data_IF_696968368466
#
_entry.id   IF_696968368466
#
_cell.length_a   1.000
_cell.length_b   1.000
_cell.length_c   1.000
_cell.angle_alpha   90.00
_cell.angle_beta   90.00
_cell.angle_gamma   90.00
#
_symmetry.space_group_name_H-M   'P 1'
#
loop_
_entity.id
_entity.type
_entity.pdbx_description
1 polymer ?
#
# COMPACT_ATOMS: atom_id res chain seq x y z
N UNK A 1 -7.24 15.83 -20.84
CA UNK A 1 -7.09 16.77 -19.46
C UNK A 1 -7.09 15.40 -18.28
N UNK A 2 -6.03 14.85 -17.80
CA UNK A 2 -6.08 13.91 -17.35
C UNK A 2 -5.81 14.71 -15.54
N UNK A 3 -7.22 14.55 -15.31
CA UNK A 3 -7.23 14.90 -13.98
C UNK A 3 -6.46 14.14 -12.83
N UNK A 4 -5.59 14.83 -12.12
CA UNK A 4 -4.03 14.46 -11.22
C UNK A 4 -4.99 13.31 -10.11
N UNK A 5 -6.05 13.41 -10.00
CA UNK A 5 -6.99 12.72 -9.13
C UNK A 5 -6.51 10.74 -9.66
N UNK A 6 -6.84 10.49 -11.06
CA UNK A 6 -6.71 9.51 -11.63
C UNK A 6 -5.49 8.57 -11.32
N UNK A 7 -4.53 9.76 -11.27
CA UNK A 7 -3.15 9.21 -11.06
C UNK A 7 -2.63 8.78 -9.65
N UNK A 8 -3.59 9.32 -8.49
CA UNK A 8 -3.36 8.86 -7.41
C UNK A 8 -4.43 7.73 -6.61
N UNK A 9 -5.57 7.56 -7.76
CA UNK A 9 -6.40 6.29 -7.04
C UNK A 9 -5.35 5.15 -8.14
N UNK A 10 -4.85 5.01 -9.20
CA UNK A 10 -3.74 4.06 -9.54
C UNK A 10 -2.43 3.84 -8.70
N UNK A 11 -1.93 4.88 -8.18
CA UNK A 11 -0.56 4.35 -6.94
C UNK A 11 -1.06 3.40 -6.05
N UNK A 12 -2.46 4.25 -5.24
CA UNK A 12 -3.02 3.64 -4.00
C UNK A 12 -2.89 1.90 -4.18
N UNK A 13 -4.00 1.74 -5.62
CA UNK A 13 -4.08 0.19 -6.22
C UNK A 13 -3.10 -0.45 -6.16
N UNK A 14 -1.89 0.55 -6.88
CA UNK A 14 -0.51 -0.30 -7.11
C UNK A 14 -0.57 -0.71 -5.64
N UNK A 15 -0.55 0.07 -5.02
CA UNK A 15 0.86 -0.34 -3.63
C UNK A 15 -0.62 -1.36 -2.25
N UNK A 16 -2.05 -1.02 -2.77
CA UNK A 16 -2.65 -1.70 -2.30
C UNK A 16 -2.50 -3.32 -2.98
N UNK A 17 -2.61 -3.47 -4.35
CA UNK A 17 -1.97 -4.92 -5.07
C UNK A 17 -0.28 -5.60 -4.31
N UNK A 18 0.35 -4.59 -4.18
CA UNK A 18 1.50 -4.72 -3.86
C UNK A 18 1.65 -5.46 -2.16
N UNK A 19 0.55 -4.67 -1.63
CA UNK A 19 0.45 -5.56 0.01
C UNK A 19 -0.60 -6.57 -0.18
N UNK A 20 -1.59 -6.46 -1.11
CA UNK A 20 -1.79 -8.06 -1.02
C UNK A 20 -1.21 -8.93 -1.54
N UNK A 21 -0.35 -8.95 -2.29
CA UNK A 21 0.52 -9.99 -2.77
C UNK A 21 1.95 -10.19 -2.03
N UNK A 22 2.41 -8.99 -0.76
CA UNK A 22 3.40 -9.82 -0.26
C UNK A 22 3.07 -10.31 1.23
N UNK A 23 1.73 -9.36 1.63
CA UNK A 23 1.31 -9.37 3.28
C UNK A 23 -0.27 -10.37 3.13
N UNK A 24 -0.22 -11.29 4.28
CA UNK A 24 -1.17 -11.74 4.54
C UNK A 24 -2.53 -10.43 5.12
N UNK A 25 -3.67 -10.18 4.01
CA UNK A 25 -4.48 -9.69 4.25
C UNK A 25 -5.93 -10.13 4.99
N UNK A 26 -6.23 -9.90 5.76
CA UNK A 26 -7.61 -10.90 6.04
C UNK A 26 -8.96 -10.08 5.90
N UNK A 27 -8.56 -8.95 6.07
CA UNK A 27 -9.33 -8.11 5.54
C UNK A 27 -9.23 -6.74 4.58
N UNK A 28 -9.94 -6.86 3.60
CA UNK A 28 -9.54 -5.98 2.54
C UNK A 28 -10.08 -4.21 3.34
N UNK A 29 -10.85 -4.02 4.01
CA UNK A 29 -11.07 -2.89 4.71
C UNK A 29 -9.96 -2.12 5.63
N UNK A 30 -9.07 -3.47 5.70
CA UNK A 30 -7.88 -3.49 7.04
C UNK A 30 -6.88 -2.31 6.00
N UNK A 31 -6.67 -2.26 4.63
CA UNK A 31 -6.05 -1.38 4.21
C UNK A 31 -6.44 -0.03 3.51
N UNK A 32 -7.62 0.76 4.25
CA UNK A 32 -8.10 1.84 4.15
C UNK A 32 -7.22 2.89 4.58
N UNK A 33 -6.97 3.93 4.14
CA UNK A 33 -6.21 4.83 3.72
C UNK A 33 -5.61 5.56 5.07
N UNK A 34 -6.93 5.56 6.19
CA UNK A 34 -6.59 6.62 7.35
C UNK A 34 -6.21 5.18 8.69
N UNK A 35 -6.03 3.90 8.48
CA UNK A 35 -5.56 3.20 9.55
C UNK A 35 -4.12 2.62 9.42
N UNK A 36 -3.54 2.80 10.67
CA UNK A 36 -2.29 1.53 10.70
C UNK A 36 -2.12 0.32 10.38
N UNK A 37 -1.56 0.11 9.47
CA UNK A 37 -1.07 -1.26 9.08
C UNK A 37 -0.25 -2.22 9.74
N UNK A 38 0.43 -1.48 10.78
CA UNK A 38 0.74 -2.84 11.77
C UNK A 38 0.31 -2.67 12.79
N UNK A 39 -0.69 -1.30 13.08
CA UNK A 39 -1.83 -2.05 14.56
C UNK A 39 -2.58 -3.05 13.93
N UNK A 40 -3.11 -2.73 12.74
CA UNK A 40 -3.81 -4.10 12.35
C UNK A 40 -3.16 -5.82 12.11
N UNK A 41 -1.95 -5.47 12.25
CA UNK A 41 -1.03 -6.66 11.95
C UNK A 41 -0.71 -7.30 10.71
N UNK A 42 -0.69 -6.45 9.67
CA UNK A 42 -0.77 -6.95 8.09
C UNK A 42 0.69 -6.63 7.85
N UNK A 43 1.12 -5.95 7.93
CA UNK A 43 2.62 -5.58 8.05
C UNK A 43 4.00 -5.33 9.62
N UNK A 44 4.49 -6.03 9.86
CA UNK A 44 5.70 -5.82 10.57
C UNK A 44 6.89 -5.09 10.57
N UNK A 45 7.01 -4.39 11.10
CA UNK A 45 8.59 -3.79 10.95
C UNK A 45 9.76 -3.89 10.13
N UNK A 46 9.80 -5.11 9.85
CA UNK A 46 10.35 -5.48 8.34
C UNK A 46 9.65 -5.53 6.87
N UNK A 47 7.71 -5.26 6.90
CA UNK A 47 7.50 -5.05 6.04
C UNK A 47 7.24 -4.04 5.27
N UNK A 48 7.44 -2.77 6.83
CA UNK A 48 7.45 -1.56 6.45
C UNK A 48 8.69 -1.28 4.93
N UNK A 49 10.12 -2.01 5.61
CA UNK A 49 10.72 -1.59 4.51
C UNK A 49 10.61 -2.15 3.14
N UNK A 50 9.93 -3.04 3.04
CA UNK A 50 9.49 -3.58 1.64
C UNK A 50 8.41 -2.56 0.95
N UNK A 51 7.54 -2.01 1.60
CA UNK A 51 6.63 -1.32 1.24
C UNK A 51 7.60 0.29 0.39
N UNK A 52 8.54 0.84 1.39
CA UNK A 52 9.34 1.90 1.07
C UNK A 52 10.04 1.65 -0.07
N UNK A 53 10.60 0.42 0.10
CA UNK A 53 11.58 -0.12 -1.72
C UNK A 53 10.98 0.08 -2.26
N UNK A 54 9.44 -0.64 -2.36
CA UNK A 54 8.84 -0.59 -3.65
C UNK A 54 8.47 0.87 -3.95
N UNK A 55 8.11 1.70 -3.06
CA UNK A 55 7.43 2.87 -3.62
C UNK A 55 8.92 3.97 -4.30
N UNK A 56 9.84 3.85 -3.58
CA UNK A 56 10.98 4.24 -4.30
C UNK A 56 11.76 3.40 -5.49
N UNK A 57 11.14 2.85 -5.93
CA UNK A 57 11.44 1.76 -6.95
C UNK A 57 10.32 2.62 -8.32
N UNK A 58 8.88 2.52 -7.75
CA UNK A 58 7.90 2.65 -8.63
C UNK A 58 7.59 4.47 -8.66
N UNK A 59 8.24 5.28 -7.85
CA UNK A 59 7.79 6.33 -7.88
C UNK A 59 9.25 7.11 -7.83
N UNK A 60 10.19 6.80 -7.03
CA UNK A 60 11.55 7.49 -7.09
C UNK A 60 12.47 7.81 -8.33
#
# INVERSE_FOLDING_TARGET
MLSTKDRAETCKDQIRAFLASNFYIADADALESHTSLLDQGIVDSAGVLEVIGFIEESFG
#
